data_IF_264907807561
#
_entry.id   IF_264907807561
#
_cell.length_a   1.000
_cell.length_b   1.000
_cell.length_c   1.000
_cell.angle_alpha   90.00
_cell.angle_beta   90.00
_cell.angle_gamma   90.00
#
_symmetry.space_group_name_H-M   'P 1'
#
loop_
_entity.id
_entity.type
_entity.pdbx_description
1 polymer ?
#
# COMPACT_ATOMS: atom_id res chain seq x y z
N UNK A 1 9.42 -0.78 20.75
CA UNK A 1 9.57 -0.20 19.33
C UNK A 1 8.17 -0.53 18.31
N UNK A 2 8.19 -0.20 17.09
CA UNK A 2 7.48 -1.01 16.33
C UNK A 2 7.66 -2.25 15.82
N UNK A 3 6.45 -2.98 16.25
CA UNK A 3 6.36 -4.32 15.27
C UNK A 3 7.32 -4.45 14.07
N UNK A 4 8.74 -4.61 13.76
CA UNK A 4 9.50 -4.35 12.76
C UNK A 4 9.21 -6.16 12.43
N UNK A 5 8.11 -6.68 11.72
CA UNK A 5 8.20 -8.35 11.13
C UNK A 5 9.06 -8.04 10.35
N UNK A 6 9.95 -8.99 9.95
CA UNK A 6 10.61 -8.75 8.58
C UNK A 6 9.48 -10.09 7.45
N UNK A 7 9.88 -9.65 6.30
CA UNK A 7 8.79 -10.19 5.17
C UNK A 7 9.07 -11.78 5.22
N UNK A 8 7.81 -12.50 5.53
CA UNK A 8 7.71 -13.69 5.52
C UNK A 8 8.89 -14.22 4.30
N UNK A 9 9.27 -15.62 4.30
CA UNK A 9 10.09 -15.81 3.14
C UNK A 9 8.94 -17.34 3.33
N UNK A 10 8.45 -17.66 1.69
CA UNK A 10 7.71 -18.78 1.41
C UNK A 10 8.83 -19.55 0.77
N UNK A 11 9.11 -21.01 1.55
CA UNK A 11 9.99 -21.57 0.93
C UNK A 11 9.67 -22.26 -0.60
N UNK A 12 8.14 -22.43 -0.83
CA UNK A 12 7.43 -23.09 -1.73
C UNK A 12 6.87 -22.12 -2.78
N UNK A 13 7.22 -21.23 -2.71
CA UNK A 13 7.29 -19.91 -3.88
C UNK A 13 8.23 -20.04 -4.38
N UNK A 14 8.79 -20.63 -5.84
CA UNK A 14 9.86 -20.74 -6.13
C UNK A 14 10.18 -19.04 -7.07
N UNK A 15 9.78 -18.55 -7.28
CA UNK A 15 9.84 -17.38 -7.42
C UNK A 15 9.44 -16.03 -5.80
N UNK A 16 8.99 -16.31 -4.84
CA UNK A 16 8.84 -15.36 -3.81
C UNK A 16 9.86 -14.20 -3.79
N UNK A 17 11.15 -14.68 -3.86
CA UNK A 17 12.60 -13.50 -3.59
C UNK A 17 13.31 -12.68 -4.84
N UNK A 18 12.58 -13.59 -6.00
CA UNK A 18 13.00 -13.40 -7.47
C UNK A 18 12.46 -12.25 -7.86
N UNK A 19 13.20 -10.99 -8.26
CA UNK A 19 12.46 -9.79 -9.06
C UNK A 19 11.36 -10.64 -9.98
N UNK A 20 10.46 -9.83 -10.20
CA UNK A 20 9.83 -10.66 -10.99
C UNK A 20 10.42 -10.11 -12.34
N UNK A 21 11.45 -11.34 -13.32
CA UNK A 21 11.81 -10.83 -14.04
C UNK A 21 11.08 -10.22 -15.45
N UNK A 22 11.57 -8.82 -15.77
CA UNK A 22 10.93 -8.05 -16.51
C UNK A 22 10.60 -8.20 -18.07
N UNK A 23 9.59 -9.24 -18.39
CA UNK A 23 10.03 -9.86 -19.59
C UNK A 23 8.74 -9.04 -20.15
N UNK A 24 8.70 -9.30 -21.62
CA UNK A 24 8.13 -7.93 -22.43
C UNK A 24 7.28 -7.37 -22.35
N UNK A 25 6.92 -6.25 -22.31
CA UNK A 25 5.50 -5.96 -22.34
C UNK A 25 4.36 -6.36 -23.02
N UNK A 26 3.53 -6.82 -21.99
CA UNK A 26 2.46 -7.63 -22.27
C UNK A 26 1.16 -8.16 -21.64
N UNK A 27 2.25 -8.44 -20.54
CA UNK A 27 0.86 -9.41 -19.66
C UNK A 27 0.36 -9.07 -18.47
N UNK A 28 1.34 -8.20 -17.61
CA UNK A 28 0.92 -7.58 -16.03
C UNK A 28 1.46 -5.66 -16.20
N UNK A 29 0.45 -5.72 -15.07
CA UNK A 29 0.01 -4.34 -14.69
C UNK A 29 1.16 -3.81 -14.26
N UNK A 30 2.14 -3.18 -14.66
CA UNK A 30 3.00 -2.68 -14.52
C UNK A 30 3.26 -1.33 -14.15
N UNK A 31 2.28 -0.59 -13.25
CA UNK A 31 2.63 0.44 -13.09
C UNK A 31 3.98 1.32 -12.52
N UNK A 32 4.79 1.98 -13.53
CA UNK A 32 5.86 2.34 -13.16
C UNK A 32 7.92 1.27 -12.68
N UNK A 33 7.48 0.28 -13.08
CA UNK A 33 8.55 -0.94 -12.69
C UNK A 33 9.56 -0.25 -13.18
N UNK A 34 9.26 0.26 -14.50
CA UNK A 34 10.51 0.51 -15.45
C UNK A 34 11.36 1.58 -14.74
N UNK A 35 10.62 2.72 -13.86
CA UNK A 35 11.27 4.09 -13.73
C UNK A 35 11.94 3.38 -12.26
N UNK A 36 11.29 3.10 -11.13
CA UNK A 36 12.19 2.44 -9.99
C UNK A 36 13.12 1.14 -10.20
N UNK A 37 12.80 0.32 -10.99
CA UNK A 37 13.92 -0.88 -10.98
C UNK A 37 14.88 -1.02 -11.60
N UNK A 38 15.03 0.28 -12.17
CA UNK A 38 16.45 0.31 -13.33
C UNK A 38 17.41 0.84 -12.00
N UNK A 39 17.05 1.74 -10.69
CA UNK A 39 17.60 2.93 -10.00
C UNK A 39 18.43 2.04 -8.88
N UNK A 40 17.87 1.00 -8.36
CA UNK A 40 18.19 -0.29 -7.46
C UNK A 40 17.98 0.79 -5.77
N UNK A 41 16.87 1.34 -5.90
CA UNK A 41 16.47 2.09 -4.98
C UNK A 41 15.46 0.96 -3.82
N UNK A 42 15.49 1.16 -2.74
CA UNK A 42 14.65 0.08 -1.95
C UNK A 42 13.30 0.77 -3.02
N UNK A 43 12.58 -0.67 -2.59
CA UNK A 43 11.08 -0.98 -3.15
C UNK A 43 9.97 0.02 -2.59
N UNK A 44 10.32 1.17 -1.75
CA UNK A 44 9.32 1.81 -1.17
C UNK A 44 8.80 1.65 0.06
N UNK A 45 7.64 2.54 0.67
CA UNK A 45 6.96 2.24 1.65
C UNK A 45 5.62 2.03 1.07
N UNK A 46 4.93 1.04 1.62
CA UNK A 46 3.28 1.45 0.86
C UNK A 46 2.74 1.24 2.21
N UNK A 47 1.68 1.87 2.61
CA UNK A 47 0.59 2.28 3.60
C UNK A 47 -0.43 2.25 3.19
N UNK A 48 -1.30 1.86 4.36
CA UNK A 48 -2.74 1.64 3.77
C UNK A 48 -3.72 2.59 4.82
N UNK A 49 -4.29 3.27 3.84
CA UNK A 49 -5.10 4.31 4.59
C UNK A 49 -6.64 3.83 4.75
N UNK A 50 -7.20 5.01 5.53
CA UNK A 50 -8.86 4.94 5.49
C UNK A 50 -9.31 6.31 4.86
N UNK A 51 -10.54 5.98 4.51
CA UNK A 51 -11.44 6.88 3.80
C UNK A 51 -11.59 8.62 4.50
N UNK A 52 -10.76 8.57 5.84
CA UNK A 52 -10.84 9.68 6.69
C UNK A 52 -9.49 9.88 6.47
N UNK A 53 -8.54 9.69 5.85
CA UNK A 53 -6.88 10.11 5.46
C UNK A 53 -5.79 9.54 6.26
N UNK A 54 -6.44 8.92 7.21
CA UNK A 54 -5.93 8.51 8.72
C UNK A 54 -5.15 7.08 8.13
N UNK A 55 -3.58 7.01 8.48
CA UNK A 55 -2.84 5.74 8.08
C UNK A 55 -2.92 4.76 9.03
N UNK A 56 -3.49 3.35 8.36
CA UNK A 56 -3.31 2.60 9.61
C UNK A 56 -1.97 1.91 9.95
N UNK A 57 -1.31 1.43 8.82
CA UNK A 57 -0.49 0.70 8.84
C UNK A 57 0.77 1.34 7.76
N UNK A 58 1.96 1.13 7.79
CA UNK A 58 2.93 0.80 6.36
C UNK A 58 3.65 -0.35 6.86
N UNK A 59 4.55 -0.25 5.58
CA UNK A 59 5.27 -1.38 5.43
C UNK A 59 6.55 -0.73 4.63
N UNK A 60 8.03 -1.51 4.80
CA UNK A 60 8.94 -0.42 4.21
C UNK A 60 9.24 -2.21 2.74
N UNK A 61 9.23 -1.68 1.89
CA UNK A 61 9.39 -3.06 0.56
C UNK A 61 10.67 -2.73 0.47
N UNK A 62 11.76 -3.95 0.77
CA UNK A 62 12.90 -4.43 0.64
C UNK A 62 13.57 -4.16 -0.92
N UNK A 63 12.73 -4.75 -1.71
CA UNK A 63 13.35 -4.81 -3.17
C UNK A 63 12.70 -4.55 -4.39
N UNK A 64 10.92 -4.50 -4.14
CA UNK A 64 10.09 -4.52 -5.03
C UNK A 64 8.88 -4.76 -4.60
N UNK A 65 7.56 -3.94 -5.14
CA UNK A 65 6.46 -4.41 -4.76
C UNK A 65 5.62 -5.71 -5.64
N UNK A 66 5.39 -6.25 -4.73
CA UNK A 66 4.60 -7.39 -4.67
C UNK A 66 3.50 -7.83 -4.41
N UNK A 67 2.67 -8.86 -4.55
CA UNK A 67 1.67 -9.52 -3.59
C UNK A 67 1.60 -9.37 -2.10
N UNK A 68 2.73 -9.87 -1.73
CA UNK A 68 2.98 -10.25 -0.51
C UNK A 68 3.36 -9.09 0.47
N UNK A 69 3.44 -8.07 -0.37
CA UNK A 69 3.58 -6.69 0.49
C UNK A 69 2.53 -6.31 1.38
N UNK A 70 1.05 -6.35 0.57
CA UNK A 70 -0.09 -6.01 0.85
C UNK A 70 -0.17 -6.60 2.32
N UNK A 71 0.01 -8.10 1.75
CA UNK A 71 -0.31 -8.85 3.42
C UNK A 71 0.85 -8.74 4.53
N UNK A 72 1.87 -8.21 3.80
CA UNK A 72 2.64 -8.01 5.29
C UNK A 72 2.01 -6.60 5.93
N UNK A 73 1.67 -5.76 5.27
CA UNK A 73 1.21 -4.57 6.07
C UNK A 73 0.33 -4.94 6.58
N UNK A 74 -0.97 -5.69 6.16
CA UNK A 74 -1.66 -6.08 7.37
C UNK A 74 -1.72 -7.30 8.31
N UNK A 75 -0.52 -7.92 8.03
CA UNK A 75 0.09 -8.73 8.69
C UNK A 75 0.27 -8.50 10.33
N UNK A 76 1.29 -7.08 10.09
CA UNK A 76 1.73 -6.29 11.21
C UNK A 76 0.86 -6.33 12.22
N UNK A 77 -0.82 -6.43 11.77
CA UNK A 77 -1.35 -5.55 13.15
C UNK A 77 -1.91 -6.62 13.13
N UNK A 78 -2.22 -7.95 13.05
CA UNK A 78 -2.71 -9.07 14.02
C UNK A 78 -2.14 -9.72 15.00
N UNK A 79 -2.62 -9.54 16.42
CA UNK A 79 -2.28 -10.22 17.23
C UNK A 79 -1.68 -11.50 17.09
N UNK A 80 -2.89 -12.77 16.16
CA UNK A 80 -2.70 -13.76 15.72
C UNK A 80 -3.03 -13.83 14.36
N UNK A 81 -1.16 -14.01 13.22
CA UNK A 81 -2.38 -14.18 11.81
C UNK A 81 -2.49 -14.97 11.38
N UNK A 82 -3.67 -15.06 10.37
CA UNK A 82 -4.51 -16.50 9.84
C UNK A 82 -3.86 -17.34 9.46
N UNK A 83 -4.09 -18.79 9.56
CA UNK A 83 -3.67 -19.54 8.66
C UNK A 83 -3.71 -19.59 7.27
N UNK A 84 -4.57 -19.30 6.81
CA UNK A 84 -4.83 -18.93 5.19
C UNK A 84 -5.66 -17.48 5.02
N UNK A 85 -4.74 -16.39 4.53
CA UNK A 85 -5.31 -15.32 3.99
C UNK A 85 -6.65 -14.57 3.01
N UNK A 86 -6.75 -15.83 2.17
CA UNK A 86 -8.35 -16.04 1.40
C UNK A 86 -9.68 -15.82 2.80
N UNK A 87 -9.38 -16.92 3.22
CA UNK A 87 -10.38 -17.15 4.13
C UNK A 87 -11.08 -15.89 4.57
N UNK A 88 -9.93 -15.02 5.31
CA UNK A 88 -10.43 -13.93 6.45
C UNK A 88 -10.66 -12.73 5.52
N UNK A 89 -10.49 -12.65 4.08
CA UNK A 89 -10.78 -11.75 3.12
C UNK A 89 -12.23 -12.14 2.45
N UNK A 90 -12.83 -13.52 2.31
CA UNK A 90 -14.04 -13.81 1.63
C UNK A 90 -15.12 -13.05 1.10
N UNK A 91 -15.15 -12.49 2.24
CA UNK A 91 -16.50 -11.23 2.29
C UNK A 91 -15.88 -10.01 2.38
N UNK A 92 -15.02 -9.69 1.57
CA UNK A 92 -14.12 -8.24 1.56
C UNK A 92 -14.07 -8.14 -0.05
N UNK A 93 -14.87 -7.18 -0.51
CA UNK A 93 -14.53 -6.44 -2.10
C UNK A 93 -13.25 -5.55 -2.13
N UNK A 94 -12.59 -5.96 -3.01
CA UNK A 94 -11.26 -4.78 -3.83
C UNK A 94 -11.11 -4.45 -4.65
N UNK A 95 -11.41 -3.48 -4.87
CA UNK A 95 -11.61 -2.40 -6.10
C UNK A 95 -10.62 -1.72 -6.22
N UNK A 96 -10.11 -1.36 -7.35
CA UNK A 96 -8.86 -0.56 -7.86
C UNK A 96 -9.55 1.02 -7.81
N UNK A 97 -8.81 2.18 -7.27
CA UNK A 97 -9.64 3.40 -7.17
C UNK A 97 -9.84 4.43 -8.52
N UNK A 98 -10.93 4.85 -8.55
CA UNK A 98 -11.47 5.58 -9.61
C UNK A 98 -10.42 6.40 -10.54
N UNK A 99 -9.97 7.58 -9.56
CA UNK A 99 -8.95 8.15 -10.08
C UNK A 99 -7.84 7.23 -11.02
N UNK A 100 -7.03 6.31 -10.10
CA UNK A 100 -5.71 5.62 -10.79
C UNK A 100 -6.65 4.32 -11.39
N UNK A 101 -7.67 4.13 -12.07
CA UNK A 101 -8.09 3.42 -12.86
C UNK A 101 -7.44 3.86 -14.41
N UNK A 102 -7.64 4.95 -14.83
CA UNK A 102 -7.03 5.04 -16.31
C UNK A 102 -5.22 4.99 -16.55
N UNK A 103 -4.29 4.78 -15.67
CA UNK A 103 -3.62 4.08 -15.26
C UNK A 103 -3.28 2.28 -15.58
N UNK A 104 -4.28 1.93 -15.77
CA UNK A 104 -4.87 0.10 -15.16
C UNK A 104 -5.04 -0.22 -17.12
N UNK A 105 -4.67 -0.10 -17.71
CA UNK A 105 -4.86 -0.32 -19.29
C UNK A 105 -4.62 -1.92 -19.71
N UNK A 106 -4.69 -2.55 -18.86
CA UNK A 106 -4.90 -4.45 -18.66
C UNK A 106 -5.44 -5.11 -17.48
N UNK A 107 -6.19 -3.99 -16.23
CA UNK A 107 -7.10 -4.54 -15.43
C UNK A 107 -8.62 -4.76 -16.15
N UNK A 108 -9.30 -5.80 -15.48
CA UNK A 108 -10.55 -5.83 -16.16
C UNK A 108 -11.64 -4.43 -15.36
N UNK A 109 -12.47 -4.22 -15.81
CA UNK A 109 -13.77 -3.44 -15.75
C UNK A 109 -13.83 -3.99 -14.56
N UNK A 110 -14.48 -5.25 -14.47
CA UNK A 110 -14.44 -6.04 -13.25
C UNK A 110 -13.51 -5.68 -11.30
N UNK A 111 -12.58 -4.60 -12.29
CA UNK A 111 -11.58 -4.21 -11.21
C UNK A 111 -11.82 -3.06 -10.24
N UNK A 112 -12.45 -2.40 -11.15
CA UNK A 112 -12.45 -0.71 -10.71
C UNK A 112 -13.49 -0.52 -9.86
N UNK A 113 -13.78 0.31 -9.10
CA UNK A 113 -14.84 1.33 -8.05
C UNK A 113 -15.62 2.09 -9.26
N UNK A 114 -15.24 2.57 -9.78
CA UNK A 114 -16.32 3.18 -10.94
C UNK A 114 -17.24 2.05 -11.70
N UNK A 115 -16.82 0.89 -12.16
CA UNK A 115 -17.85 0.15 -12.36
C UNK A 115 -18.61 -0.48 -11.43
N UNK A 116 -18.38 -0.61 -10.10
CA UNK A 116 -19.30 -0.88 -9.02
C UNK A 116 -20.29 0.05 -8.39
N UNK A 117 -19.43 1.12 -8.75
CA UNK A 117 -20.59 2.14 -8.30
C UNK A 117 -21.51 2.88 -9.28
N UNK A 118 -21.50 2.10 -10.16
CA UNK A 118 -22.97 2.38 -11.63
C UNK A 118 -23.85 1.22 -10.87
N UNK A 119 -23.85 0.03 -10.28
CA UNK A 119 -24.59 -0.84 -9.25
C UNK A 119 -24.96 -0.64 -7.79
N UNK A 120 -23.99 -0.22 -7.43
CA UNK A 120 -24.36 0.12 -6.20
C UNK A 120 -23.67 1.96 -5.68
N UNK A 121 -24.44 2.99 -6.00
CA UNK A 121 -23.65 4.25 -5.70
C UNK A 121 -23.83 4.58 -4.72
N UNK A 122 -23.69 4.07 -3.37
CA UNK A 122 -22.98 4.27 -1.67
C UNK A 122 -21.67 4.21 -2.37
N UNK A 123 -21.31 3.01 -2.95
CA UNK A 123 -19.44 3.34 -3.39
C UNK A 123 -19.01 4.27 -3.78
N UNK A 124 -19.79 5.22 -4.76
CA UNK A 124 -19.21 6.19 -5.10
C UNK A 124 -19.14 7.81 -4.35
N UNK A 125 -19.85 7.19 -3.15
CA UNK A 125 -19.60 8.22 -1.68
C UNK A 125 -18.25 8.20 -1.15
N UNK A 126 -17.33 6.90 -1.09
CA UNK A 126 -16.29 6.77 -0.64
C UNK A 126 -15.05 7.49 -1.52
N UNK A 127 -14.66 7.95 -0.29
CA UNK A 127 -13.26 9.01 -0.34
C UNK A 127 -12.04 7.43 -1.15
N UNK A 128 -12.11 7.32 -2.58
CA UNK A 128 -11.28 6.54 -2.76
C UNK A 128 -10.13 7.37 -2.95
N UNK A 129 -9.79 8.26 -3.03
CA UNK A 129 -8.62 9.21 -3.62
C UNK A 129 -7.74 9.59 -2.00
N UNK A 130 -8.10 9.10 -0.87
CA UNK A 130 -7.67 9.12 0.32
C UNK A 130 -5.97 8.78 0.56
N UNK A 131 -5.95 7.44 0.10
CA UNK A 131 -4.63 6.45 -0.29
C UNK A 131 -4.04 7.18 -0.92
N UNK A 132 -4.25 8.10 -2.12
CA UNK A 132 -3.66 8.59 -3.20
C UNK A 132 -3.13 10.22 -2.68
N UNK A 133 -4.01 11.37 -1.84
CA UNK A 133 -3.72 11.97 -0.98
C UNK A 133 -2.74 12.10 0.11
N UNK A 134 -2.51 10.88 0.95
CA UNK A 134 -1.87 10.50 1.96
C UNK A 134 -0.48 10.54 1.34
N UNK A 135 -0.91 9.14 0.17
CA UNK A 135 1.11 9.02 -0.32
C UNK A 135 1.55 10.34 -0.99
N UNK A 136 0.64 11.29 -1.14
CA UNK A 136 1.37 12.61 -1.34
C UNK A 136 2.06 13.41 -0.25
N UNK A 137 1.88 12.96 0.69
CA UNK A 137 2.70 13.34 2.24
C UNK A 137 3.88 13.13 2.32
N UNK A 138 3.99 11.59 1.62
CA UNK A 138 5.21 10.90 1.82
C UNK A 138 6.45 11.44 1.09
N UNK A 139 6.20 12.54 -0.01
CA UNK A 139 6.84 13.01 -0.81
C UNK A 139 7.81 13.78 0.12
N UNK A 140 7.53 14.60 1.36
CA UNK A 140 7.78 15.35 2.20
C UNK A 140 9.05 14.70 3.22
N UNK A 141 8.84 13.62 3.08
CA UNK A 141 9.96 12.67 4.27
C UNK A 141 10.97 11.88 3.23
N UNK A 142 10.87 11.93 2.18
CA UNK A 142 11.02 11.15 1.16
C UNK A 142 13.06 11.33 1.14
N UNK A 143 13.19 12.69 0.95
CA UNK A 143 14.45 12.94 1.26
C UNK A 143 15.32 12.99 2.72
N UNK A 144 14.86 12.74 3.32
CA UNK A 144 15.06 12.70 5.06
C UNK A 144 15.41 11.01 5.12
N UNK A 145 14.09 10.42 4.71
CA UNK A 145 14.08 8.78 5.07
C UNK A 145 15.29 8.43 3.94
N UNK A 146 15.72 8.65 2.82
CA UNK A 146 16.78 8.38 2.08
C UNK A 146 18.11 7.90 2.34
N UNK A 147 18.49 9.14 3.63
CA UNK A 147 19.79 9.21 3.88
C UNK A 147 19.47 8.28 5.72
N UNK A 148 18.71 7.73 5.94
CA UNK A 148 18.24 6.99 6.79
C UNK A 148 18.95 5.47 6.81
N UNK A 149 18.86 4.89 7.89
CA UNK A 149 19.53 3.41 8.02
C UNK A 149 17.96 2.58 8.45
N UNK A 150 18.09 1.61 7.41
CA UNK A 150 16.12 1.14 7.80
C UNK A 150 15.67 1.20 9.07
N UNK A 151 16.10 1.30 10.49
CA UNK A 151 15.67 0.86 11.61
C UNK A 151 15.49 2.98 11.76
N UNK A 152 16.54 3.45 11.86
CA UNK A 152 15.90 5.22 11.74
C UNK A 152 14.83 5.53 10.96
N UNK A 153 14.45 5.15 9.64
CA UNK A 153 13.79 5.23 8.15
C UNK A 153 12.32 4.95 9.03
N UNK A 154 12.10 3.40 9.62
CA UNK A 154 11.23 3.11 10.21
C UNK A 154 10.37 3.76 11.08
N UNK A 155 11.56 4.41 12.56
CA UNK A 155 10.77 5.09 13.62
C UNK A 155 10.43 6.14 13.02
N UNK A 156 11.62 6.74 12.11
CA UNK A 156 11.09 8.32 11.47
C UNK A 156 9.68 8.29 10.84
N UNK A 157 9.19 7.25 10.18
CA UNK A 157 8.13 7.30 9.44
C UNK A 157 7.37 7.08 10.11
N UNK A 158 7.28 6.30 11.37
CA UNK A 158 6.52 5.72 12.17
C UNK A 158 5.70 7.11 13.09
N UNK A 159 6.88 7.96 13.41
CA UNK A 159 6.78 9.33 13.90
C UNK A 159 5.63 10.04 13.56
N UNK A 160 6.20 10.07 11.63
CA UNK A 160 5.51 10.88 11.04
C UNK A 160 4.20 10.98 10.84
N UNK A 161 3.52 9.28 10.31
CA UNK A 161 2.36 8.73 10.53
C UNK A 161 1.27 9.33 11.62
N UNK A 162 2.05 9.02 12.87
CA UNK A 162 1.60 9.03 13.98
C UNK A 162 0.84 10.86 14.76
N UNK A 163 1.98 11.65 14.01
CA UNK A 163 1.93 13.35 13.96
C UNK A 163 0.40 13.58 12.98
N UNK A 164 1.08 13.08 11.85
CA UNK A 164 -0.15 13.60 10.49
C UNK A 164 -1.07 13.00 11.30
N UNK A 165 -2.10 11.40 11.89
CA UNK A 165 -3.02 10.67 12.26
C UNK A 165 -3.75 11.79 13.08
N UNK A 166 -3.02 12.41 14.14
CA UNK A 166 -3.05 13.45 15.56
C UNK A 166 -3.93 14.78 14.71
N UNK A 167 -3.18 15.12 13.73
CA UNK A 167 -3.68 16.09 12.97
C UNK A 167 -4.82 15.73 12.03
N UNK A 168 -5.25 14.81 11.41
CA UNK A 168 -6.30 14.39 10.74
C UNK A 168 -7.48 14.22 11.68
N UNK A 169 -7.34 13.44 12.40
CA UNK A 169 -8.20 13.30 13.80
C UNK A 169 -8.75 14.47 14.22
N UNK A 170 -7.93 15.71 14.98
CA UNK A 170 -8.63 16.60 15.10
C UNK A 170 -8.80 17.40 13.94
N UNK A 171 -8.86 17.54 13.11
CA UNK A 171 -9.65 17.74 11.89
C UNK A 171 -10.63 17.53 11.76
N UNK A 172 -11.22 16.01 11.74
CA UNK A 172 -12.27 15.45 11.65
C UNK A 172 -13.11 15.68 12.82
N UNK A 173 -12.60 15.68 13.70
CA UNK A 173 -13.54 15.75 15.09
C UNK A 173 -14.11 16.92 15.11
N UNK A 174 -13.73 18.20 14.76
CA UNK A 174 -13.82 19.39 14.44
C UNK A 174 -13.94 20.09 16.60
N UNK A 175 -12.79 20.30 16.92
CA UNK A 175 -12.16 20.51 17.66
C UNK A 175 -10.40 21.54 17.27
N UNK A 176 -10.75 22.39 16.94
CA UNK A 176 -9.97 23.74 16.69
C UNK A 176 -9.98 24.00 18.22
#
# INVERSE_FOLDING_TARGET
>A
MPQVRLRPLYPHLKHDLSSEPGRQRGEKCSKYYSQYGEKRLTGGIMCMWCTHSICYVFHCIPQGEGRNDVFSAILTHWPKAPKVVPDFFANTLFVVDGFHAKGHTKCSPGAFLTTYSHTNPQLGQINSSAAECGNSALKHIRKLVSYMLQDHAIVYTKVFFSIWNCLEICRTSGVD
#
